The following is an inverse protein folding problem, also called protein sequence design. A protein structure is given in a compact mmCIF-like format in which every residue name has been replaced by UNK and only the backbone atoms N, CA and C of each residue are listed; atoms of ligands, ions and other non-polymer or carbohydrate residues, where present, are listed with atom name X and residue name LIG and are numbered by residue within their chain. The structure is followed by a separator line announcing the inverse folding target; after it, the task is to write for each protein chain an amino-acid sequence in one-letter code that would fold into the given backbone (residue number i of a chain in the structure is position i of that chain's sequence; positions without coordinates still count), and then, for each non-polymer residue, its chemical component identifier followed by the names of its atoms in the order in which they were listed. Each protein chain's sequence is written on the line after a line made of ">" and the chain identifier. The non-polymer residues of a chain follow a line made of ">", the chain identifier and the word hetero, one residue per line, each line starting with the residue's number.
data_IF_528740564748
#
_entry.id   IF_528740564748
#
_cell.length_a   1.000
_cell.length_b   1.000
_cell.length_c   1.000
_cell.angle_alpha   90.00
_cell.angle_beta   90.00
_cell.angle_gamma   90.00
#
_symmetry.space_group_name_H-M   'P 1'
#
loop_
_entity.id
_entity.type
_entity.pdbx_description
1 polymer ?
#
# COMPACT_ATOMS: atom_id res chain seq x y z
N UNK A 1 62.76 8.86 -16.05
CA UNK A 1 61.97 7.85 -16.99
C UNK A 1 60.79 7.47 -16.39
N UNK A 2 59.89 7.63 -16.66
CA UNK A 2 58.04 7.08 -16.27
C UNK A 2 58.19 5.56 -16.38
N UNK A 3 57.91 4.69 -15.88
CA UNK A 3 57.62 3.53 -15.53
C UNK A 3 55.24 3.42 -15.73
N UNK A 4 55.33 4.19 -17.31
CA UNK A 4 53.86 3.86 -17.26
C UNK A 4 53.97 2.21 -18.46
N UNK A 5 53.34 1.16 -17.61
CA UNK A 5 52.61 0.20 -18.02
C UNK A 5 52.35 -1.02 -17.48
N UNK A 6 51.27 -1.61 -17.69
CA UNK A 6 50.89 -2.97 -16.70
C UNK A 6 49.94 -3.01 -15.94
N UNK A 7 48.61 -2.01 -16.49
CA UNK A 7 47.07 -2.78 -16.56
C UNK A 7 47.41 -3.59 -17.58
N UNK A 8 47.72 -4.93 -17.06
CA UNK A 8 46.99 -6.23 -18.01
C UNK A 8 45.55 -5.83 -18.74
N UNK A 9 45.39 -6.30 -19.98
CA UNK A 9 44.18 -6.26 -20.84
C UNK A 9 42.83 -6.84 -20.20
N UNK A 10 43.09 -7.68 -19.10
CA UNK A 10 42.72 -8.71 -18.27
C UNK A 10 41.96 -7.72 -17.45
N UNK A 11 42.65 -7.36 -16.81
CA UNK A 11 42.48 -6.07 -15.19
C UNK A 11 41.62 -5.21 -16.09
N UNK A 12 41.81 -4.49 -16.76
CA UNK A 12 40.91 -3.27 -17.76
C UNK A 12 39.13 -4.04 -18.15
N UNK A 13 39.20 -5.30 -18.35
CA UNK A 13 38.07 -6.00 -18.56
C UNK A 13 37.77 -6.21 -17.91
N UNK A 14 37.78 -6.75 -16.81
CA UNK A 14 36.91 -6.89 -15.45
C UNK A 14 36.61 -5.93 -14.85
N UNK A 15 37.24 -4.84 -14.78
CA UNK A 15 36.99 -3.62 -14.14
C UNK A 15 35.61 -2.80 -14.70
N UNK A 16 35.44 -2.96 -16.51
CA UNK A 16 34.38 -2.73 -17.28
C UNK A 16 33.53 -3.67 -17.06
N UNK A 17 33.40 -4.87 -17.05
CA UNK A 17 32.42 -5.40 -16.76
C UNK A 17 31.84 -5.72 -15.47
N UNK A 18 32.28 -5.44 -14.16
CA UNK A 18 31.86 -4.76 -12.72
C UNK A 18 30.87 -3.64 -13.03
N UNK A 19 31.13 -2.54 -14.33
CA UNK A 19 30.24 -1.24 -14.09
C UNK A 19 29.51 -1.31 -15.11
N UNK A 20 29.41 -2.45 -15.66
CA UNK A 20 27.96 -2.91 -16.70
C UNK A 20 27.24 -3.87 -15.91
N UNK A 21 27.30 -4.10 -14.48
CA UNK A 21 26.41 -4.66 -14.01
C UNK A 21 25.34 -3.79 -13.75
N UNK A 22 24.12 -3.37 -13.83
CA UNK A 22 23.19 -2.49 -13.61
C UNK A 22 23.59 -2.47 -12.19
N UNK A 23 23.57 -1.63 -11.29
CA UNK A 23 23.19 -1.73 -10.04
C UNK A 23 21.57 -1.92 -9.35
N UNK A 24 21.10 -2.85 -9.46
CA UNK A 24 20.22 -3.38 -9.34
C UNK A 24 19.76 -2.79 -7.67
N UNK A 25 19.74 -1.70 -7.83
CA UNK A 25 19.27 -0.39 -6.48
C UNK A 25 17.98 -0.31 -5.61
N UNK A 26 17.31 -1.63 -5.84
CA UNK A 26 16.39 -2.14 -5.17
C UNK A 26 16.83 -3.05 -3.93
N UNK A 27 17.84 -4.13 -4.37
CA UNK A 27 18.62 -4.74 -3.56
C UNK A 27 18.76 -4.29 -1.90
N UNK A 28 17.70 -4.22 -1.10
CA UNK A 28 18.20 -3.83 0.02
C UNK A 28 18.30 -2.65 0.49
N UNK A 29 17.37 -1.52 -0.11
CA UNK A 29 17.03 -0.50 0.80
C UNK A 29 16.27 -0.57 1.61
N UNK A 30 17.12 -0.38 3.01
CA UNK A 30 16.30 -0.04 4.62
C UNK A 30 15.82 1.17 4.25
N UNK A 31 14.53 1.29 4.76
CA UNK A 31 13.62 2.60 4.97
C UNK A 31 13.38 2.48 6.68
N UNK A 32 13.47 3.74 7.20
CA UNK A 32 12.91 4.10 8.09
C UNK A 32 11.12 4.17 8.48
N UNK A 33 10.74 3.54 9.85
CA UNK A 33 8.94 4.17 9.80
C UNK A 33 9.03 5.03 10.04
N UNK A 34 9.66 6.16 9.94
CA UNK A 34 9.39 7.43 10.57
C UNK A 34 9.38 7.60 8.35
N UNK A 35 10.01 6.94 7.36
CA UNK A 35 10.25 7.62 6.13
C UNK A 35 8.75 6.95 5.02
N UNK A 36 8.56 5.95 6.10
CA UNK A 36 6.69 5.29 5.22
C UNK A 36 5.79 6.04 6.09
N UNK A 37 5.75 6.61 6.99
CA UNK A 37 4.52 7.79 7.55
C UNK A 37 4.56 8.89 7.06
N UNK A 38 5.65 9.08 6.29
CA UNK A 38 5.19 10.62 5.39
C UNK A 38 4.52 10.02 4.00
N UNK A 39 4.83 8.77 3.67
CA UNK A 39 4.17 8.54 2.15
C UNK A 39 2.30 8.50 2.04
N UNK A 40 2.13 8.66 0.44
CA UNK A 40 0.57 8.50 0.22
C UNK A 40 0.41 7.40 0.09
N UNK A 41 -0.91 6.89 0.60
CA UNK A 41 -1.50 5.53 0.07
C UNK A 41 -2.26 5.98 -0.83
N UNK A 42 -2.28 5.45 -2.18
CA UNK A 42 -2.78 5.28 -3.60
C UNK A 42 -3.60 3.79 -3.35
N UNK A 43 -4.84 3.73 -3.76
CA UNK A 43 -5.61 2.58 -4.32
C UNK A 43 -4.80 2.06 -5.77
N UNK A 44 -4.47 1.16 -6.41
CA UNK A 44 -4.58 1.30 -7.16
C UNK A 44 -5.77 0.79 -8.57
N UNK A 45 -6.60 0.32 -7.64
CA UNK A 45 -7.90 -0.01 -8.80
C UNK A 45 -8.58 1.30 -9.12
N UNK A 46 -8.89 2.11 -8.38
CA UNK A 46 -9.67 4.02 -8.78
C UNK A 46 -8.96 5.36 -8.57
N UNK A 47 -7.71 5.28 -8.43
CA UNK A 47 -6.89 5.97 -7.78
C UNK A 47 -6.70 6.73 -7.02
N UNK A 48 -7.74 6.68 -5.61
CA UNK A 48 -7.76 7.58 -4.67
C UNK A 48 -7.05 7.22 -3.69
N UNK A 49 -6.11 8.39 -3.57
CA UNK A 49 -5.72 8.59 -1.77
C UNK A 49 -6.26 8.35 -1.12
N UNK A 50 -6.15 7.29 -0.37
CA UNK A 50 -6.33 6.79 1.34
C UNK A 50 -6.09 7.39 2.46
N UNK A 51 -5.05 8.34 2.21
CA UNK A 51 -4.18 8.94 3.22
C UNK A 51 -2.70 8.76 3.62
N UNK A 52 -2.31 8.90 4.67
CA UNK A 52 -1.02 8.50 4.90
C UNK A 52 -0.61 7.54 6.05
N UNK A 53 0.71 6.92 6.07
CA UNK A 53 0.02 5.50 7.08
C UNK A 53 0.36 6.43 8.34
N UNK A 54 -0.31 6.26 9.62
CA UNK A 54 -0.18 6.41 10.90
C UNK A 54 0.32 5.67 11.62
N UNK A 55 0.14 4.18 11.52
CA UNK A 55 0.84 3.31 11.97
C UNK A 55 1.18 2.45 11.49
N UNK A 56 1.86 1.04 12.39
CA UNK A 56 2.28 -0.34 11.68
C UNK A 56 1.74 -1.42 12.62
N UNK A 57 1.00 -2.56 12.08
CA UNK A 57 0.45 -3.37 12.86
C UNK A 57 1.90 -4.99 12.79
N UNK A 58 2.49 -5.11 13.77
CA UNK A 58 3.22 -6.49 13.43
C UNK A 58 3.13 -7.32 14.76
N UNK A 59 3.43 -8.12 13.63
CA UNK A 59 3.36 -9.83 14.39
C UNK A 59 4.38 -9.97 15.69
N UNK A 60 4.24 -9.86 16.50
CA UNK A 60 5.54 -10.13 18.18
C UNK A 60 6.05 -10.98 17.92
N UNK A 61 5.41 -12.73 17.22
CA UNK A 61 6.35 -13.87 17.24
C UNK A 61 7.06 -14.06 16.35
N UNK A 62 6.55 -13.21 14.68
CA UNK A 62 7.39 -13.67 13.96
C UNK A 62 8.35 -11.85 13.56
N UNK A 63 8.24 -11.04 14.14
CA UNK A 63 9.00 -9.92 13.84
C UNK A 63 9.03 -9.34 12.58
N UNK A 64 7.31 -9.36 12.13
CA UNK A 64 6.89 -8.78 10.72
C UNK A 64 5.72 -7.77 10.50
N UNK A 65 5.99 -7.14 9.96
CA UNK A 65 5.00 -5.81 9.51
C UNK A 65 3.43 -7.02 9.06
N UNK A 66 2.03 -6.96 10.04
CA UNK A 66 1.14 -7.44 9.38
C UNK A 66 0.68 -6.63 8.45
N UNK A 67 0.20 -5.12 8.91
CA UNK A 67 -0.82 -4.24 8.36
C UNK A 67 -0.16 -2.90 8.52
N UNK A 68 -0.67 -2.05 7.63
CA UNK A 68 -0.59 -0.38 7.80
C UNK A 68 -1.70 -0.03 8.25
N UNK A 69 -1.70 0.99 9.31
CA UNK A 69 -3.16 1.50 9.81
C UNK A 69 -2.96 3.08 8.95
N UNK A 70 -4.28 3.45 8.51
CA UNK A 70 -4.57 5.00 7.59
C UNK A 70 -5.35 5.70 8.72
N UNK A 71 -5.07 7.02 9.40
CA UNK A 71 -6.77 7.74 9.88
C UNK A 71 -7.78 8.21 8.93
N UNK A 72 -8.60 7.44 8.79
CA UNK A 72 -9.78 7.88 7.49
C UNK A 72 -10.00 9.60 8.33
N UNK A 73 -9.59 10.46 7.30
CA UNK A 73 -10.29 11.76 7.86
C UNK A 73 -11.83 11.80 6.98
N UNK A 74 -12.98 11.43 7.94
CA UNK A 74 -13.92 10.91 7.31
C UNK A 74 -14.71 11.98 6.32
N UNK A 75 -14.69 11.86 5.46
CA UNK A 75 -15.40 12.66 3.67
C UNK A 75 -15.58 12.18 2.81
N UNK A 76 -15.57 10.39 2.68
CA UNK A 76 -16.34 9.72 1.63
C UNK A 76 -16.92 8.65 2.57
N UNK A 77 -18.00 8.30 1.82
CA UNK A 77 -19.05 7.23 2.00
C UNK A 77 -19.46 7.05 3.27
N UNK A 78 -20.52 7.85 3.30
CA UNK A 78 -21.57 7.72 4.45
C UNK A 78 -21.78 6.70 5.45
N UNK A 79 -22.36 6.73 6.82
CA UNK A 79 -22.66 5.78 7.77
C UNK A 79 -21.85 5.13 8.57
N UNK A 80 -21.75 5.71 9.72
CA UNK A 80 -21.01 4.87 10.67
C UNK A 80 -20.04 6.50 11.32
N UNK A 81 -20.85 7.16 12.66
CA UNK A 81 -20.02 8.06 12.86
C UNK A 81 -18.90 7.19 13.99
N UNK A 82 -18.04 8.39 14.02
CA UNK A 82 -16.70 7.68 15.00
C UNK A 82 -15.76 7.49 14.06
N UNK A 83 -14.33 8.07 14.35
CA UNK A 83 -12.97 8.25 13.74
C UNK A 83 -12.56 6.80 13.62
N UNK A 84 -12.70 6.34 12.09
CA UNK A 84 -12.79 4.84 11.62
C UNK A 84 -11.12 5.13 10.87
N UNK A 85 -10.41 3.79 11.74
CA UNK A 85 -9.02 4.04 10.75
C UNK A 85 -8.92 2.82 10.19
N UNK A 86 -8.12 3.40 8.63
CA UNK A 86 -8.32 2.31 7.88
C UNK A 86 -7.23 0.76 7.90
N UNK A 87 -7.32 -0.11 8.05
CA UNK A 87 -6.46 -0.86 8.56
C UNK A 87 -6.18 -1.92 7.02
N UNK A 88 -4.89 -1.73 6.74
CA UNK A 88 -4.44 -2.32 5.22
C UNK A 88 -3.57 -3.35 5.40
N UNK A 89 -3.61 -4.62 5.42
CA UNK A 89 -2.92 -5.51 4.83
C UNK A 89 -1.67 -5.88 4.42
N UNK A 90 -0.21 -5.96 4.83
CA UNK A 90 0.93 -5.60 4.38
C UNK A 90 0.72 -6.43 2.86
N UNK A 91 -0.07 -7.89 2.63
CA UNK A 91 -0.31 -8.70 1.39
C UNK A 91 -0.91 -7.61 0.47
N UNK A 92 -1.63 -6.41 0.72
CA UNK A 92 -2.22 -5.81 -0.16
C UNK A 92 -1.12 -4.68 -0.60
N UNK A 93 -0.28 -4.74 -0.05
CA UNK A 93 0.88 -3.24 -0.99
C UNK A 93 1.47 -4.06 -2.65
N UNK A 94 1.33 -3.13 -3.29
CA UNK A 94 1.97 -3.63 -4.50
C UNK A 94 2.87 -3.23 -4.26
N UNK A 95 3.81 -1.84 -4.23
CA UNK A 95 4.75 -0.96 -4.48
C UNK A 95 5.29 -0.14 -3.16
N UNK A 96 5.75 -0.26 -2.96
CA UNK A 96 6.77 1.28 -2.09
C UNK A 96 7.77 2.01 -2.88
N UNK A 97 6.99 3.44 -3.26
CA UNK A 97 7.81 4.50 -3.61
C UNK A 97 8.78 4.89 -2.99
N UNK A 98 9.05 5.99 -3.36
CA UNK A 98 10.36 7.40 -2.84
C UNK A 98 8.76 7.77 -1.98
N UNK A 99 7.48 8.00 -2.22
CA UNK A 99 7.05 8.78 -2.08
C UNK A 99 5.17 8.82 -1.78
N UNK A 100 4.80 7.74 -2.24
CA UNK A 100 4.00 6.87 -2.57
C UNK A 100 4.01 5.54 -2.26
N UNK A 101 2.74 4.68 -1.61
CA UNK A 101 2.40 3.02 -1.06
C UNK A 101 1.49 2.99 -1.98
N UNK A 102 1.50 2.38 -3.04
CA UNK A 102 0.12 1.86 -4.03
C UNK A 102 0.00 0.68 -3.30
N UNK A 103 -1.56 0.41 -2.97
CA UNK A 103 -2.31 -0.95 -2.68
C UNK A 103 -2.99 -0.97 -3.28
N UNK A 104 -3.85 -2.54 -3.05
CA UNK A 104 -4.33 -3.06 -3.75
C UNK A 104 -5.39 -2.88 -2.95
N UNK A 105 -6.97 -2.58 -2.92
CA UNK A 105 -7.87 -2.64 -2.03
C UNK A 105 -9.11 -3.55 -3.21
N UNK A 106 -9.49 -4.55 -2.62
CA UNK A 106 -10.19 -5.27 -3.32
C UNK A 106 -11.88 -4.38 -3.06
N UNK A 107 -12.48 -3.82 -3.62
CA UNK A 107 -13.81 -3.26 -3.21
C UNK A 107 -14.71 -4.35 -2.16
N UNK A 108 -14.16 -4.51 -1.22
CA UNK A 108 -15.97 -5.64 -0.29
C UNK A 108 -17.28 -4.72 -1.15
N UNK A 109 -17.38 -6.39 -1.65
CA UNK A 109 -18.61 -6.37 -2.66
C UNK A 109 -19.53 -5.82 -1.52
N UNK A 110 -20.28 -4.69 -1.81
CA UNK A 110 -21.02 -4.31 -0.93
C UNK A 110 -22.49 -5.34 -0.71
N UNK A 111 -22.88 -6.08 0.58
CA UNK A 111 -23.99 -6.78 0.32
C UNK A 111 -24.80 -5.93 0.43
N UNK A 112 -26.01 -5.63 -0.51
CA UNK A 112 -27.00 -4.93 -0.89
C UNK A 112 -27.66 -4.74 0.93
N UNK A 113 -27.59 -3.26 1.16
CA UNK A 113 -28.18 -2.26 2.48
C UNK A 113 -29.25 -3.61 2.11
N UNK A 114 -30.11 -4.15 3.68
CA UNK A 114 -30.87 -5.04 4.15
C UNK A 114 -32.10 -4.16 3.99
N UNK A 115 -32.09 -2.31 3.91
CA UNK A 115 -32.69 -1.56 3.84
C UNK A 115 -34.46 -1.51 3.27
N UNK A 116 -34.28 -2.61 2.46
CA UNK A 116 -35.19 -2.78 1.01
C UNK A 116 -36.53 -3.98 1.41
N UNK A 117 -35.97 -4.38 2.49
CA UNK A 117 -36.63 -5.46 2.97
C UNK A 117 -38.37 -5.43 3.89
N UNK A 118 -38.26 -4.16 4.61
CA UNK A 118 -38.84 -3.64 5.78
C UNK A 118 -39.82 -2.89 5.05
N UNK A 119 -39.44 -2.10 3.83
CA UNK A 119 -40.65 -1.41 2.62
C UNK A 119 -41.65 -2.52 2.36
N UNK A 120 -41.64 -3.86 2.29
CA UNK A 120 -42.39 -4.79 1.86
C UNK A 120 -43.52 -5.31 2.55
N UNK A 121 -43.43 -4.87 3.79
CA UNK A 121 -43.90 -5.42 5.02
C UNK A 121 -45.14 -4.51 5.77
N UNK A 122 -45.02 -3.02 4.78
CA UNK A 122 -45.94 -1.89 5.32
C UNK A 122 -46.97 -1.60 4.28
N UNK A 123 -47.31 -2.30 3.23
CA UNK A 123 -48.55 -2.14 2.75
C UNK A 123 -50.02 -3.19 3.52
N UNK A 124 -50.80 -2.11 4.10
CA UNK A 124 -51.72 -2.19 4.88
C UNK A 124 -52.32 -2.29 3.37
N UNK A 125 -52.90 -3.59 3.12
CA UNK A 125 -54.12 -4.49 2.15
C UNK A 125 -55.12 -3.18 1.79
N UNK A 126 -54.75 -2.89 1.24
CA UNK A 126 -55.87 -2.00 0.22
C UNK A 126 -56.70 -3.15 -0.56
N UNK A 127 -57.47 -3.48 0.33
CA UNK A 127 -58.35 -4.53 -0.59
C UNK A 127 -59.47 -5.43 0.33
N UNK A 128 -60.78 -5.14 0.66
CA UNK A 128 -61.58 -5.41 0.12
C UNK A 128 -62.81 -5.06 1.11
N UNK A 129 -64.16 -4.67 0.56
CA UNK A 129 -65.29 -4.59 0.79
C UNK A 129 -65.97 -2.82 1.39
#
# INVERSE_FOLDING_TARGET
>A
MELSLFASPDHILNQRVMRMIPDNQMVGKKMKISDFQTKDVINIIDGKRLGQVSDLELDLRQGRIEAIVIPSYGKFMGLFGGGSELIIPWRNIVKIGSDVVLVKMEELRRLPDEEEATTYLDRPDRRNY
#
